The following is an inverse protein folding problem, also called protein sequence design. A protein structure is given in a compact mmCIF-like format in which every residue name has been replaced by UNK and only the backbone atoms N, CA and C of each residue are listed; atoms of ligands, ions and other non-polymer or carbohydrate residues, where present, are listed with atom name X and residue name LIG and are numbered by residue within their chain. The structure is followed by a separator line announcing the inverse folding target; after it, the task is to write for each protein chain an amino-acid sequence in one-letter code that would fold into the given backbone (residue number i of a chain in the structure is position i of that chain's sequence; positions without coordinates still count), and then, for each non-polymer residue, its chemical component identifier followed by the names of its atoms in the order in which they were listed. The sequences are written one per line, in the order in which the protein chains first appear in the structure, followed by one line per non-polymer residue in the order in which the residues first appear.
data_IF_788850974734
#
_entry.id   IF_788850974734
#
_cell.length_a   1.000
_cell.length_b   1.000
_cell.length_c   1.000
_cell.angle_alpha   90.00
_cell.angle_beta   90.00
_cell.angle_gamma   90.00
#
_symmetry.space_group_name_H-M   'P 1'
#
loop_
_entity.id
_entity.type
_entity.pdbx_description
1 polymer ?
#
# COMPACT_ATOMS: atom_id res chain seq x y z
N UNK A 1 4.88 9.72 -3.05
CA UNK A 1 3.74 9.84 -2.38
C UNK A 1 4.49 9.97 -0.62
N UNK A 2 3.77 11.09 0.01
CA UNK A 2 4.43 11.27 1.36
C UNK A 2 3.25 10.65 2.42
N UNK A 3 3.61 10.10 3.63
CA UNK A 3 2.57 9.87 4.37
C UNK A 3 1.11 10.84 4.25
N UNK A 4 2.03 12.25 4.73
CA UNK A 4 0.63 13.05 4.95
C UNK A 4 -0.21 13.83 3.72
N UNK A 5 0.59 13.16 2.33
CA UNK A 5 -0.06 13.56 0.79
C UNK A 5 -1.42 11.96 0.98
N UNK A 6 -0.88 10.81 1.63
CA UNK A 6 -1.62 9.80 1.35
C UNK A 6 -2.69 9.93 2.52
N UNK A 7 -2.47 10.14 3.12
CA UNK A 7 -3.85 10.44 4.50
C UNK A 7 -4.52 11.63 4.05
N UNK A 8 -3.71 12.78 3.24
CA UNK A 8 -5.17 13.94 2.83
C UNK A 8 -5.70 13.12 1.77
N UNK A 9 -5.32 12.56 1.18
CA UNK A 9 -5.66 12.10 0.30
C UNK A 9 -7.39 10.73 0.21
N UNK A 10 -7.05 10.25 0.97
CA UNK A 10 -8.14 9.34 1.72
C UNK A 10 -8.98 9.97 2.06
N UNK A 11 -8.68 11.44 3.14
CA UNK A 11 -9.72 11.70 3.50
C UNK A 11 -10.97 12.78 2.52
N UNK A 12 -9.88 12.78 1.64
CA UNK A 12 -11.06 13.92 0.86
C UNK A 12 -11.73 12.84 -0.20
N UNK A 13 -10.82 11.25 -0.77
CA UNK A 13 -11.61 10.86 -1.75
C UNK A 13 -12.84 9.60 -1.11
N UNK A 14 -12.17 9.50 0.47
CA UNK A 14 -13.39 8.77 1.45
C UNK A 14 -13.24 9.34 2.62
N UNK A 15 -14.27 10.21 2.97
CA UNK A 15 -14.47 10.87 4.32
C UNK A 15 -14.76 9.51 5.22
N UNK A 16 -13.86 9.91 6.22
CA UNK A 16 -14.28 9.17 7.91
C UNK A 16 -13.58 9.69 9.01
N UNK A 17 -14.31 9.16 10.18
CA UNK A 17 -14.06 9.02 11.50
C UNK A 17 -13.07 9.05 11.75
N UNK A 18 -12.03 8.17 11.16
CA UNK A 18 -11.06 7.16 12.14
C UNK A 18 -9.55 8.58 12.02
N UNK A 19 -9.31 8.22 13.11
CA UNK A 19 -7.65 9.27 13.39
C UNK A 19 -6.76 9.22 12.74
N UNK A 20 -5.73 10.16 12.56
CA UNK A 20 -4.50 9.72 11.77
C UNK A 20 -3.79 8.58 11.97
N UNK A 21 -4.11 8.38 13.20
CA UNK A 21 -2.71 7.56 13.64
C UNK A 21 -3.53 6.05 13.35
N UNK A 22 -4.69 5.63 13.37
CA UNK A 22 -5.61 4.66 12.59
C UNK A 22 -5.24 4.32 11.21
N UNK A 23 -5.52 5.39 10.93
CA UNK A 23 -4.98 5.32 9.12
C UNK A 23 -3.70 5.23 8.66
N UNK A 24 -2.51 5.98 9.83
CA UNK A 24 -0.82 5.22 10.02
C UNK A 24 -1.35 3.78 10.26
N UNK A 25 -1.85 3.22 11.04
CA UNK A 25 -0.94 1.98 10.98
C UNK A 25 -1.87 0.90 10.14
N UNK A 26 -3.08 1.05 9.40
CA UNK A 26 -3.49 0.64 7.55
C UNK A 26 -2.10 0.70 6.85
N UNK A 27 -1.37 2.18 6.70
CA UNK A 27 -0.17 2.48 6.04
C UNK A 27 0.64 1.37 6.42
N UNK A 28 1.12 1.30 7.51
CA UNK A 28 2.06 0.45 7.88
C UNK A 28 1.75 -0.92 7.71
N UNK A 29 0.60 -1.49 7.82
CA UNK A 29 0.40 -3.12 7.37
C UNK A 29 0.41 -3.02 5.97
N UNK A 30 0.27 -2.25 4.71
CA UNK A 30 0.38 -2.27 3.64
C UNK A 30 2.12 -2.24 3.35
N UNK A 31 2.80 -1.42 4.10
CA UNK A 31 3.96 -1.16 3.78
C UNK A 31 5.08 -2.20 4.34
N UNK A 32 4.81 -2.93 5.40
CA UNK A 32 5.13 -4.30 5.53
C UNK A 32 5.56 -5.26 4.29
N UNK A 33 4.45 -5.20 3.60
CA UNK A 33 4.78 -5.96 2.70
C UNK A 33 5.11 -5.47 1.56
N UNK A 34 5.24 -4.23 0.94
CA UNK A 34 5.70 -3.39 0.18
C UNK A 34 7.39 -3.67 0.35
N UNK A 35 8.00 -3.60 1.20
CA UNK A 35 8.51 -3.42 2.19
C UNK A 35 9.64 -4.96 1.80
N UNK A 36 8.81 -5.73 1.87
CA UNK A 36 9.15 -7.67 1.83
C UNK A 36 9.45 -7.93 0.20
N UNK A 37 8.55 -6.95 -0.42
CA UNK A 37 8.29 -7.76 -2.09
C UNK A 37 9.36 -6.64 -2.91
N UNK A 38 10.00 -5.17 -2.12
CA UNK A 38 11.19 -4.44 -2.64
C UNK A 38 12.72 -4.77 -2.06
N UNK A 39 12.35 -6.29 -0.80
CA UNK A 39 14.18 -6.62 -0.20
C UNK A 39 14.32 -5.62 0.56
N UNK A 40 13.57 -4.70 1.18
CA UNK A 40 14.27 -3.76 1.79
C UNK A 40 14.08 -3.58 3.47
N UNK A 41 14.62 -3.17 4.08
CA UNK A 41 14.17 -3.26 5.40
C UNK A 41 13.15 -2.41 6.05
N UNK A 42 12.20 -2.66 6.99
CA UNK A 42 11.15 -1.25 7.36
C UNK A 42 10.69 -1.32 8.33
N UNK A 43 10.76 -0.22 9.21
CA UNK A 43 10.57 0.05 10.44
C UNK A 43 9.78 0.96 10.25
N UNK A 44 8.16 0.40 11.42
CA UNK A 44 6.81 0.92 10.88
C UNK A 44 6.75 2.57 11.33
N UNK A 45 6.24 3.36 10.18
CA UNK A 45 6.07 4.90 10.87
C UNK A 45 5.64 5.46 12.28
N UNK A 46 6.02 6.32 12.86
CA UNK A 46 5.38 6.58 14.09
C UNK A 46 4.61 8.16 14.05
N UNK A 47 5.16 8.64 12.95
CA UNK A 47 4.28 10.09 12.83
C UNK A 47 3.91 10.44 11.37
N UNK A 48 2.81 11.03 11.18
CA UNK A 48 1.77 11.38 9.67
C UNK A 48 2.95 13.00 9.53
N UNK A 49 3.96 12.54 9.06
CA UNK A 49 4.48 13.67 8.28
C UNK A 49 5.36 13.50 6.84
N UNK A 50 5.86 14.07 5.94
CA UNK A 50 6.37 14.32 4.86
C UNK A 50 7.46 13.40 4.86
N UNK A 51 7.41 11.70 5.32
CA UNK A 51 8.07 10.76 4.88
C UNK A 51 7.57 10.24 3.65
N UNK A 52 8.78 9.75 2.57
CA UNK A 52 8.06 9.35 1.31
C UNK A 52 7.92 7.98 1.88
N UNK A 53 6.81 6.94 1.07
CA UNK A 53 6.46 6.08 1.07
C UNK A 53 7.61 5.23 -0.03
N UNK A 54 7.82 4.27 0.58
CA UNK A 54 8.55 2.92 -0.41
C UNK A 54 8.35 2.88 -1.61
N UNK A 55 7.06 3.16 -2.01
CA UNK A 55 6.45 2.70 -3.29
C UNK A 55 6.43 4.02 -4.18
N UNK A 56 7.69 3.84 -5.33
CA UNK A 56 7.77 5.15 -6.37
C UNK A 56 6.38 5.22 -6.89
N UNK A 57 5.68 6.40 -7.49
CA UNK A 57 4.67 6.99 -8.74
C UNK A 57 5.35 5.95 -10.18
N UNK A 58 4.28 5.85 -10.65
CA UNK A 58 2.65 5.74 -10.89
C UNK A 58 2.25 4.74 -9.79
N UNK A 59 2.88 4.06 -8.98
CA UNK A 59 2.61 2.41 -8.34
C UNK A 59 2.41 2.97 -6.97
N UNK A 60 1.95 4.18 -6.56
CA UNK A 60 1.61 4.47 -5.35
C UNK A 60 -0.14 4.54 -4.94
N UNK A 61 -0.34 4.18 -6.10
CA UNK A 61 -2.28 4.26 -6.05
C UNK A 61 -2.19 2.85 -5.31
N UNK A 62 -1.48 1.73 -4.82
CA UNK A 62 -2.04 0.90 -3.89
C UNK A 62 -2.16 1.38 -2.71
N UNK A 63 -1.30 2.42 -2.61
CA UNK A 63 -1.80 2.57 -0.92
C UNK A 63 -2.96 3.30 -0.86
N UNK A 64 -3.63 3.77 -2.10
CA UNK A 64 -4.94 4.62 -1.72
C UNK A 64 -5.89 3.61 -2.17
N UNK A 65 -5.79 2.54 -2.80
CA UNK A 65 -6.62 1.45 -2.67
C UNK A 65 -6.98 0.78 -1.38
N UNK A 66 -5.70 0.09 -1.25
CA UNK A 66 -5.83 -0.55 0.17
C UNK A 66 -6.37 0.16 1.60
N UNK A 67 -5.91 0.98 1.37
CA UNK A 67 -6.65 2.05 2.88
C UNK A 67 -8.25 2.33 2.60
N UNK A 68 -8.27 2.92 1.92
CA UNK A 68 -9.78 2.73 1.32
C UNK A 68 -10.08 1.48 1.64
N UNK A 69 -9.97 0.42 1.26
CA UNK A 69 -10.48 -1.09 1.57
C UNK A 69 -10.80 -1.53 2.77
N UNK A 70 -10.00 -0.79 3.40
CA UNK A 70 -9.67 -1.24 5.03
C UNK A 70 -10.59 -0.30 5.86
N UNK A 71 -10.93 0.99 5.43
CA UNK A 71 -11.84 1.98 6.14
C UNK A 71 -13.34 0.98 5.52
N UNK A 72 -13.71 1.15 4.17
CA UNK A 72 -14.81 -0.12 4.19
C UNK A 72 -15.53 -1.42 5.01
N UNK A 73 -13.85 -2.02 5.13
CA UNK A 73 -14.30 -2.97 5.73
C UNK A 73 -14.33 -2.60 7.44
N UNK A 74 -13.91 -1.86 7.78
CA UNK A 74 -14.20 -1.50 9.56
C UNK A 74 -15.63 -0.70 9.72
N UNK A 75 -15.98 -0.08 8.59
CA UNK A 75 -17.46 0.65 8.07
C UNK A 75 -18.78 -0.89 7.57
N UNK A 76 -18.44 -1.48 7.53
CA UNK A 76 -19.52 -2.53 7.28
C UNK A 76 -19.89 -2.40 5.79
N UNK A 77 -18.82 -1.57 5.13
CA UNK A 77 -19.73 -1.11 3.70
C UNK A 77 -19.38 -2.46 2.88
N UNK A 78 -19.25 -3.29 2.33
CA UNK A 78 -18.83 -4.23 2.09
C UNK A 78 -19.11 -4.23 0.19
N UNK A 79 -19.88 -3.56 0.30
CA UNK A 79 -19.77 -3.68 -1.90
C UNK A 79 -18.52 -2.56 -1.91
N UNK A 80 -18.68 -1.68 -1.58
CA UNK A 80 -17.80 -0.98 -1.33
C UNK A 80 -15.97 -1.59 -1.26
N UNK A 81 -16.04 -1.86 -0.04
CA UNK A 81 -14.68 -2.76 0.06
C UNK A 81 -14.28 -3.67 -0.56
N UNK A 82 -15.63 -4.53 -1.32
CA UNK A 82 -14.97 -5.51 -2.51
C UNK A 82 -14.58 -4.96 -3.59
N UNK A 83 -15.11 -3.50 -4.33
CA UNK A 83 -14.76 -2.99 -5.45
C UNK A 83 -13.55 -2.57 -4.75
N UNK A 84 -13.02 -1.84 -4.05
CA UNK A 84 -11.43 -1.44 -3.96
C UNK A 84 -10.37 -2.61 -3.42
N UNK A 85 -11.23 -3.70 -2.90
CA UNK A 85 -10.22 -4.69 -3.02
C UNK A 85 -9.47 -5.18 -3.78
N UNK A 86 -10.65 -4.97 -5.03
CA UNK A 86 -10.32 -5.79 -6.39
C UNK A 86 -9.31 -4.75 -6.80
N UNK A 87 -9.51 -3.75 -6.92
CA UNK A 87 -8.75 -2.35 -7.84
C UNK A 87 -7.64 -2.32 -6.60
N UNK A 88 -7.05 -2.83 -5.19
CA UNK A 88 -5.94 -3.09 -4.74
C UNK A 88 -5.18 -3.81 -5.21
N UNK A 89 -6.03 -5.01 -6.00
CA UNK A 89 -5.39 -6.20 -6.18
C UNK A 89 -4.93 -6.45 -7.75
N UNK A 90 -5.70 -5.18 -8.48
CA UNK A 90 -5.11 -4.92 -9.52
C UNK A 90 -3.67 -3.55 -9.50
N UNK A 91 -3.59 -3.16 -8.51
CA UNK A 91 -2.41 -2.11 -8.07
C UNK A 91 -1.20 -2.34 -8.00
N UNK A 92 -1.45 -3.70 -6.70
CA UNK A 92 -0.56 -4.17 -6.35
C UNK A 92 0.13 -5.23 -7.50
N UNK A 93 -0.41 -5.88 -8.32
CA UNK A 93 0.08 -6.83 -9.34
C UNK A 93 0.62 -5.71 -9.95
N UNK A 94 0.78 -4.53 -10.44
CA UNK A 94 0.83 -3.76 -11.64
C UNK A 94 2.24 -3.20 -11.00
N UNK A 95 2.45 -3.32 -9.24
CA UNK A 95 3.55 -2.77 -8.10
C UNK A 95 4.60 -3.91 -8.76
N UNK A 96 4.23 -5.09 -8.53
CA UNK A 96 4.55 -6.54 -8.34
C UNK A 96 5.40 -6.42 -10.00
N UNK A 97 4.57 -6.59 -10.88
CA UNK A 97 5.13 -6.67 -12.28
C UNK A 97 6.09 -5.62 -12.78
N UNK A 98 6.37 -4.13 -12.30
CA UNK A 98 7.32 -2.84 -12.38
C UNK A 98 8.76 -4.06 -11.40
N UNK A 99 8.86 -3.87 -10.42
CA UNK A 99 9.54 -4.57 -9.75
C UNK A 99 10.44 -5.97 -10.44
N UNK A 100 8.87 -6.52 -10.24
CA UNK A 100 10.32 -8.04 -11.66
C UNK A 100 10.58 -7.83 -12.80
N UNK A 101 9.91 -6.64 -13.56
CA UNK A 101 10.36 -6.19 -14.77
C UNK A 101 11.86 -5.57 -14.80
N UNK A 102 11.83 -4.63 -13.54
CA UNK A 102 13.25 -3.60 -13.86
C UNK A 102 14.29 -3.88 -13.01
N UNK A 103 14.18 -5.26 -12.37
CA UNK A 103 14.91 -6.24 -11.30
C UNK A 103 15.01 -5.24 -10.15
N UNK A 104 14.35 -4.51 -9.58
CA UNK A 104 14.44 -3.73 -8.07
C UNK A 104 14.64 -4.40 -7.07
N UNK A 105 13.97 -5.61 -7.31
CA UNK A 105 14.77 -6.80 -6.13
C UNK A 105 15.60 -7.82 -6.51
N UNK A 106 16.75 -7.84 -5.28
CA UNK A 106 17.99 -9.08 -5.75
C UNK A 106 17.50 -10.17 -5.45
N UNK A 107 17.67 -10.70 -7.31
CA UNK A 107 17.37 -11.90 -7.69
C UNK A 107 17.02 -13.12 -5.85
N UNK A 108 18.19 -13.13 -5.39
CA UNK A 108 18.83 -13.91 -4.50
C UNK A 108 18.48 -13.64 -2.97
N UNK A 109 17.84 -12.75 -3.14
CA UNK A 109 16.86 -11.86 -1.82
C UNK A 109 15.29 -11.65 -2.32
N UNK A 110 14.88 -12.00 -3.84
CA UNK A 110 13.22 -12.14 -3.81
C UNK A 110 12.64 -13.37 -3.26
N UNK A 111 11.77 -12.38 -2.69
CA UNK A 111 10.51 -13.64 -2.33
C UNK A 111 9.93 -14.53 -3.08
N UNK A 112 9.88 -15.72 -2.51
CA UNK A 112 9.41 -16.87 -3.42
C UNK A 112 8.33 -16.50 -3.95
N UNK A 113 7.17 -16.21 -3.55
CA UNK A 113 6.16 -15.45 -4.68
C UNK A 113 6.55 -15.19 -6.00
N UNK A 114 7.19 -14.58 -6.33
CA UNK A 114 7.95 -13.97 -7.17
C UNK A 114 8.82 -15.21 -7.96
N UNK A 115 9.39 -15.87 -7.70
CA UNK A 115 10.59 -16.86 -8.10
C UNK A 115 9.74 -17.96 -8.60
N UNK A 116 8.10 -17.82 -8.13
CA UNK A 116 6.95 -18.92 -9.04
C UNK A 116 5.83 -18.37 -9.73
N UNK A 117 6.65 -17.40 -10.29
CA UNK A 117 5.84 -16.72 -11.63
C UNK A 117 6.22 -16.67 -12.70
N UNK A 118 7.99 -17.17 -13.03
CA UNK A 118 8.23 -17.42 -13.86
C UNK A 118 8.12 -19.21 -14.43
#
# INVERSE_FOLDING_TARGET
MTISALINKIKEEKPNTFTDEKLLSFINEIEWETAEDLCVQFEPYEDVDDTELLVPEPYSRLYVSFVKSQVDYANEEYASYQLNQEQHVQDYKDFVDWVVRTGQAVESTMPSRFRNTY
#
